data_IF_006196637158
#
_entry.id   IF_006196637158
#
_cell.length_a   1.000
_cell.length_b   1.000
_cell.length_c   1.000
_cell.angle_alpha   90.00
_cell.angle_beta   90.00
_cell.angle_gamma   90.00
#
_symmetry.space_group_name_H-M   'P 1'
#
loop_
_entity.id
_entity.type
_entity.pdbx_description
1 polymer ?
#
# COMPACT_ATOMS: atom_id res chain seq x y z
N UNK A 1 -36.65 -9.61 -34.82
CA UNK A 1 -36.14 -8.24 -33.77
C UNK A 1 -36.47 -8.82 -32.39
N UNK A 2 -37.78 -9.84 -31.65
CA UNK A 2 -37.60 -10.05 -30.66
C UNK A 2 -36.38 -10.53 -30.16
N UNK A 3 -35.75 -11.47 -30.65
CA UNK A 3 -34.41 -12.23 -30.55
C UNK A 3 -33.29 -11.27 -30.04
N UNK A 4 -33.05 -10.17 -30.69
CA UNK A 4 -32.22 -9.35 -30.68
C UNK A 4 -32.09 -8.61 -29.14
N UNK A 5 -33.78 -8.10 -29.14
CA UNK A 5 -33.83 -7.10 -27.62
C UNK A 5 -33.79 -8.31 -26.44
N UNK A 6 -34.35 -9.57 -26.89
CA UNK A 6 -33.84 -10.04 -25.56
C UNK A 6 -32.35 -10.44 -25.09
N UNK A 7 -31.53 -10.66 -26.46
CA UNK A 7 -29.76 -10.85 -26.01
C UNK A 7 -29.07 -9.37 -25.11
N UNK A 8 -29.92 -8.24 -26.08
CA UNK A 8 -29.51 -6.79 -25.61
C UNK A 8 -30.06 -6.91 -24.21
N UNK A 9 -31.02 -6.85 -23.45
CA UNK A 9 -31.58 -7.02 -22.41
C UNK A 9 -30.99 -8.23 -21.33
N UNK A 10 -30.98 -9.41 -21.82
CA UNK A 10 -29.70 -10.33 -21.14
C UNK A 10 -28.24 -9.26 -20.82
N UNK A 11 -27.99 -8.94 -21.88
CA UNK A 11 -26.12 -8.88 -21.63
C UNK A 11 -26.54 -7.19 -20.53
N UNK A 12 -27.52 -6.52 -20.65
CA UNK A 12 -27.81 -5.53 -19.91
C UNK A 12 -28.06 -5.97 -18.29
N UNK A 13 -28.98 -6.86 -18.15
CA UNK A 13 -28.86 -8.03 -17.12
C UNK A 13 -27.86 -8.58 -15.87
N UNK A 14 -27.05 -8.58 -17.12
CA UNK A 14 -25.27 -9.49 -17.00
C UNK A 14 -24.92 -8.16 -16.42
N UNK A 15 -24.49 -7.14 -17.29
CA UNK A 15 -23.53 -5.97 -16.91
C UNK A 15 -24.38 -5.52 -15.55
N UNK A 16 -25.59 -5.26 -15.23
CA UNK A 16 -26.56 -4.34 -13.87
C UNK A 16 -25.67 -4.41 -12.43
N UNK A 17 -25.36 -5.82 -12.08
CA UNK A 17 -24.45 -5.99 -11.04
C UNK A 17 -23.05 -5.34 -11.34
N UNK A 18 -22.81 -5.43 -12.78
CA UNK A 18 -20.97 -5.35 -12.44
C UNK A 18 -21.18 -3.50 -12.34
N UNK A 19 -21.90 -2.93 -12.69
CA UNK A 19 -22.02 -1.51 -12.91
C UNK A 19 -22.91 -1.02 -11.13
N UNK A 20 -23.61 -1.35 -10.99
CA UNK A 20 -23.80 -1.49 -9.33
C UNK A 20 -22.60 -1.39 -8.70
N UNK A 21 -22.37 -2.99 -8.83
CA UNK A 21 -20.79 -3.34 -7.76
C UNK A 21 -19.96 -2.22 -7.98
N UNK A 22 -19.18 -1.41 -9.14
CA UNK A 22 -18.56 -0.39 -9.31
C UNK A 22 -18.84 1.20 -8.77
N UNK A 23 -20.06 1.15 -8.95
CA UNK A 23 -20.58 2.29 -8.57
C UNK A 23 -20.66 2.37 -6.54
N UNK A 24 -21.27 1.00 -6.54
CA UNK A 24 -20.89 0.92 -4.66
C UNK A 24 -20.03 1.21 -4.22
N UNK A 25 -18.89 0.28 -4.52
CA UNK A 25 -17.16 0.55 -4.34
C UNK A 25 -16.68 2.06 -4.15
N UNK A 26 -17.02 2.84 -5.70
CA UNK A 26 -16.97 4.23 -5.53
C UNK A 26 -17.76 4.67 -4.82
N UNK A 27 -18.94 4.79 -4.02
CA UNK A 27 -19.69 5.50 -2.83
C UNK A 27 -19.22 5.09 -1.83
N UNK A 28 -18.82 3.80 -1.95
CA UNK A 28 -18.02 3.14 -0.22
C UNK A 28 -16.58 3.73 -0.39
N UNK A 29 -15.80 4.68 -0.85
CA UNK A 29 -14.37 5.18 -1.27
C UNK A 29 -14.55 6.39 -1.04
N UNK A 30 -15.74 6.89 -2.00
CA UNK A 30 -16.00 8.04 -1.27
C UNK A 30 -16.34 9.18 -0.29
N UNK A 31 -17.71 7.81 0.33
CA UNK A 31 -18.38 7.98 1.58
C UNK A 31 -18.14 7.37 2.20
N UNK A 32 -17.06 7.65 2.97
CA UNK A 32 -16.65 7.31 4.20
C UNK A 32 -17.59 7.56 5.30
N UNK A 33 -18.42 6.92 4.87
CA UNK A 33 -19.89 7.67 5.87
C UNK A 33 -19.94 6.47 7.04
N UNK A 34 -19.53 7.74 7.97
CA UNK A 34 -20.29 7.58 9.65
C UNK A 34 -20.17 6.18 10.21
N UNK A 35 -19.18 5.40 10.77
CA UNK A 35 -19.62 3.78 11.66
C UNK A 35 -20.43 4.51 12.61
N UNK A 36 -21.07 3.82 13.38
CA UNK A 36 -21.50 4.02 14.75
C UNK A 36 -21.31 4.96 15.90
N UNK A 37 -19.93 4.71 15.73
CA UNK A 37 -19.56 5.93 16.51
C UNK A 37 -19.18 7.17 16.21
N UNK A 38 -20.21 7.56 15.15
CA UNK A 38 -19.88 8.68 14.47
C UNK A 38 -18.86 9.32 13.61
N UNK A 39 -18.28 8.54 13.78
CA UNK A 39 -16.81 8.79 12.67
C UNK A 39 -16.75 8.05 11.45
N UNK A 40 -15.73 8.91 10.64
CA UNK A 40 -15.33 8.37 9.63
C UNK A 40 -13.96 6.95 9.75
N UNK A 41 -13.58 6.44 8.59
CA UNK A 41 -12.63 5.27 8.78
C UNK A 41 -11.32 6.27 8.95
N UNK A 42 -11.13 7.52 8.22
CA UNK A 42 -10.22 8.38 8.10
C UNK A 42 -9.78 9.01 9.33
N UNK A 43 -10.86 9.70 10.08
CA UNK A 43 -10.87 10.05 10.86
C UNK A 43 -10.41 8.96 12.21
N UNK A 44 -10.88 7.72 12.35
CA UNK A 44 -10.70 6.97 13.32
C UNK A 44 -9.31 6.61 13.07
N UNK A 45 -8.61 6.19 12.11
CA UNK A 45 -7.06 6.35 11.32
C UNK A 45 -6.17 7.12 11.98
N UNK A 46 -7.03 8.49 11.82
CA UNK A 46 -5.82 9.63 12.35
C UNK A 46 -5.88 9.98 13.74
N UNK A 47 -7.15 9.77 14.57
CA UNK A 47 -7.27 9.99 15.62
C UNK A 47 -6.42 9.07 16.72
N UNK A 48 -6.49 7.77 15.74
CA UNK A 48 -5.29 6.34 16.72
C UNK A 48 -4.06 7.15 16.39
N UNK A 49 -3.43 7.68 15.43
CA UNK A 49 -2.45 8.13 14.77
C UNK A 49 -1.85 9.05 15.70
N UNK A 50 -2.65 9.99 16.27
CA UNK A 50 -2.41 11.09 16.77
C UNK A 50 -2.39 10.65 18.42
N UNK A 51 -2.94 9.34 18.90
CA UNK A 51 -3.21 9.15 20.47
C UNK A 51 -1.70 8.23 20.13
N UNK A 52 -1.25 7.55 19.74
CA UNK A 52 -0.35 6.74 19.51
C UNK A 52 1.25 7.77 18.93
N UNK A 53 1.24 8.96 19.16
CA UNK A 53 2.52 9.89 18.77
C UNK A 53 2.43 10.82 20.52
N UNK A 54 1.28 10.72 21.13
CA UNK A 54 1.28 11.44 22.27
C UNK A 54 1.92 9.68 23.44
N UNK A 55 1.82 8.96 22.99
CA UNK A 55 2.04 7.59 23.73
C UNK A 55 3.41 7.70 24.29
N UNK A 56 3.49 7.92 22.37
CA UNK A 56 5.09 7.36 21.85
C UNK A 56 6.38 8.44 23.39
N UNK A 57 6.04 9.88 22.87
CA UNK A 57 6.81 11.00 23.53
C UNK A 57 6.72 11.05 24.76
N UNK A 58 5.40 10.45 25.56
CA UNK A 58 5.37 9.97 26.93
C UNK A 58 6.16 9.16 27.74
N UNK A 59 6.09 7.68 26.72
CA UNK A 59 6.83 7.00 27.30
C UNK A 59 8.19 7.10 26.38
N UNK A 60 8.90 7.73 25.73
CA UNK A 60 10.45 8.61 25.26
C UNK A 60 11.12 9.37 26.71
N UNK A 61 9.47 10.11 27.44
CA UNK A 61 10.25 11.12 28.05
C UNK A 61 10.26 10.49 29.57
N UNK A 62 9.07 8.97 30.17
CA UNK A 62 9.71 8.34 31.10
C UNK A 62 10.67 7.54 30.94
N UNK A 63 11.29 7.01 29.77
CA UNK A 63 12.43 6.78 29.76
C UNK A 63 13.66 7.19 30.28
N UNK A 64 13.66 8.91 29.68
CA UNK A 64 15.03 9.63 30.28
C UNK A 64 14.63 9.68 31.68
N UNK A 65 13.50 9.68 32.36
CA UNK A 65 13.28 10.37 33.38
C UNK A 65 14.24 9.05 34.25
N UNK A 66 13.43 7.99 34.01
CA UNK A 66 13.30 6.92 34.95
C UNK A 66 14.74 6.54 34.99
N UNK A 67 15.88 6.78 33.79
CA UNK A 67 17.19 6.93 33.94
C UNK A 67 17.77 7.37 34.71
N UNK A 68 17.51 8.91 34.79
CA UNK A 68 18.37 10.16 35.69
C UNK A 68 17.74 9.65 37.15
N UNK A 69 17.00 8.91 37.37
CA UNK A 69 15.93 8.42 38.69
C UNK A 69 17.04 7.29 39.28
N UNK A 70 16.94 6.20 38.15
CA UNK A 70 18.34 5.40 38.71
C UNK A 70 19.67 5.72 39.10
N UNK A 71 20.48 6.52 38.03
CA UNK A 71 21.87 7.15 38.11
C UNK A 71 21.20 8.07 39.22
N UNK A 72 20.64 8.50 40.24
CA UNK A 72 20.54 9.25 41.43
C UNK A 72 19.99 8.43 42.36
N UNK A 73 19.91 7.46 42.46
CA UNK A 73 19.19 6.60 43.21
C UNK A 73 19.87 5.70 43.92
N UNK A 74 21.43 5.22 44.42
CA UNK A 74 22.06 4.33 44.84
C UNK A 74 21.40 3.60 46.37
N UNK A 75 20.70 4.38 47.02
CA UNK A 75 20.26 4.26 48.10
C UNK A 75 18.71 3.62 48.89
N UNK A 76 17.65 4.45 48.20
CA UNK A 76 16.61 4.26 49.05
C UNK A 76 15.50 3.63 48.13
N UNK A 77 14.10 3.04 48.40
CA UNK A 77 13.16 2.49 47.69
C UNK A 77 12.19 3.54 47.31
N UNK A 78 12.25 4.49 46.02
CA UNK A 78 11.13 5.58 45.92
C UNK A 78 9.78 5.04 45.21
N UNK A 79 8.90 5.35 45.76
CA UNK A 79 7.25 5.11 45.72
C UNK A 79 7.69 6.26 43.41
N UNK A 80 7.94 7.19 43.57
CA UNK A 80 7.51 7.88 42.11
C UNK A 80 8.48 7.47 41.38
N UNK A 81 9.47 6.30 41.55
CA UNK A 81 10.68 5.64 40.59
C UNK A 81 8.94 4.35 40.19
N UNK A 82 8.78 3.46 41.52
CA UNK A 82 7.62 3.02 40.87
C UNK A 82 6.45 2.99 40.30
N UNK A 83 5.76 4.42 40.90
CA UNK A 83 4.75 4.89 40.27
C UNK A 83 4.89 5.27 38.53
N UNK A 84 6.28 5.71 38.14
CA UNK A 84 6.75 6.23 36.54
C UNK A 84 6.56 4.63 36.00
N UNK A 85 7.57 3.82 36.37
CA UNK A 85 7.58 2.09 35.70
C UNK A 85 5.97 1.98 35.46
N UNK A 86 5.09 1.75 36.54
CA UNK A 86 3.18 1.32 36.47
C UNK A 86 3.17 2.15 35.00
N UNK A 87 3.32 3.89 34.97
CA UNK A 87 2.51 4.30 33.80
C UNK A 87 3.54 4.13 32.78
N UNK A 88 4.77 3.69 32.48
CA UNK A 88 4.94 3.24 31.52
C UNK A 88 4.75 1.97 30.68
N UNK A 89 4.80 1.02 32.29
CA UNK A 89 4.13 -0.29 31.62
C UNK A 89 2.43 0.14 30.97
N UNK A 90 1.68 0.56 31.69
CA UNK A 90 0.40 0.92 31.19
C UNK A 90 0.20 1.60 29.74
N UNK A 91 1.38 2.84 29.66
CA UNK A 91 1.28 3.04 28.36
C UNK A 91 1.72 1.94 27.13
N UNK A 92 2.81 1.46 27.35
CA UNK A 92 3.29 0.41 26.85
C UNK A 92 1.70 -0.63 26.50
N UNK A 93 1.16 -0.62 26.83
CA UNK A 93 0.39 -1.69 26.77
C UNK A 93 -0.54 -0.80 25.84
N UNK A 94 -1.02 0.30 25.72
CA UNK A 94 -2.22 1.08 25.31
C UNK A 94 -1.70 1.04 24.09
N UNK A 95 -0.05 1.56 23.98
CA UNK A 95 0.41 1.71 22.91
C UNK A 95 0.42 0.13 21.73
N UNK A 96 0.28 -0.91 22.58
CA UNK A 96 0.24 -1.99 21.76
C UNK A 96 -1.27 -2.18 21.19
N UNK A 97 -2.01 -2.28 21.81
CA UNK A 97 -3.49 -2.18 22.07
C UNK A 97 -3.89 -0.96 20.68
N UNK A 98 -3.56 0.12 20.66
CA UNK A 98 -3.78 1.02 19.67
C UNK A 98 -2.65 0.85 18.21
N UNK A 99 -1.75 0.47 18.37
CA UNK A 99 -0.91 -0.05 16.82
C UNK A 99 -1.47 -1.36 16.71
N UNK A 100 -2.02 -1.98 16.68
CA UNK A 100 -3.29 -3.50 16.53
C UNK A 100 -3.92 -2.94 15.60
N UNK A 101 -4.86 -1.80 16.12
CA UNK A 101 -6.33 -1.34 16.06
C UNK A 101 -6.08 -0.44 14.53
N UNK A 102 -4.38 0.38 15.12
CA UNK A 102 -3.95 1.18 13.72
C UNK A 102 -4.01 -0.14 12.29
N UNK A 103 -3.41 -0.55 12.51
CA UNK A 103 -3.18 -2.33 11.75
C UNK A 103 -4.79 -2.60 10.80
N UNK A 104 -5.18 -2.77 11.80
CA UNK A 104 -6.89 -3.10 11.38
C UNK A 104 -7.05 -2.33 10.54
N UNK A 105 -7.12 -0.95 10.43
CA UNK A 105 -7.44 -0.18 10.32
C UNK A 105 -7.01 0.54 8.87
N UNK A 106 -5.60 0.35 8.88
CA UNK A 106 -4.62 0.28 7.72
C UNK A 106 -5.30 -0.38 7.02
N UNK A 107 -5.21 -1.99 6.98
CA UNK A 107 -5.82 -3.30 5.82
C UNK A 107 -7.10 -2.58 5.86
N UNK A 108 -8.25 -2.16 6.46
CA UNK A 108 -9.01 -2.03 6.01
C UNK A 108 -9.10 -0.93 4.46
N UNK A 109 -8.54 0.43 5.23
CA UNK A 109 -8.54 1.56 3.95
C UNK A 109 -7.85 0.86 2.93
N UNK A 110 -6.67 0.44 3.13
CA UNK A 110 -6.21 -0.68 1.73
C UNK A 110 -6.75 -1.67 1.13
N UNK A 111 -7.86 -2.00 1.40
CA UNK A 111 -8.76 -3.27 0.77
C UNK A 111 -9.68 -2.21 -0.10
N UNK A 112 -9.86 -1.01 0.67
CA UNK A 112 -11.22 -0.45 0.24
C UNK A 112 -10.64 0.55 -1.44
N UNK A 113 -8.87 0.83 -1.13
CA UNK A 113 -8.74 1.69 -1.96
C UNK A 113 -8.28 0.64 -3.10
N UNK A 114 -7.98 -0.29 -3.16
CA UNK A 114 -7.74 -1.25 -3.86
C UNK A 114 -9.47 -1.71 -4.75
N UNK A 115 -10.46 -2.06 -3.80
CA UNK A 115 -11.81 -2.20 -4.41
C UNK A 115 -11.83 -0.80 -5.76
N UNK A 116 -11.50 0.05 -4.86
CA UNK A 116 -11.79 1.32 -5.97
C UNK A 116 -11.00 1.37 -7.32
N UNK A 117 -9.71 1.36 -6.77
CA UNK A 117 -8.60 0.99 -7.93
C UNK A 117 -9.51 0.01 -9.11
N UNK A 118 -9.94 -1.42 -8.94
CA UNK A 118 -10.29 -2.40 -9.50
C UNK A 118 -11.86 -1.71 -10.12
N UNK A 119 -12.59 -0.95 -9.28
CA UNK A 119 -13.68 -0.78 -9.86
C UNK A 119 -13.09 0.05 -11.35
N UNK A 120 -12.76 1.50 -10.97
CA UNK A 120 -12.17 2.29 -12.55
C UNK A 120 -11.19 1.05 -13.75
N UNK A 121 -10.43 0.39 -13.56
CA UNK A 121 -10.14 -0.10 -14.40
C UNK A 121 -11.44 -1.49 -14.74
N UNK A 122 -12.30 -1.67 -14.60
CA UNK A 122 -13.87 -2.16 -15.01
C UNK A 122 -14.12 -1.46 -15.98
N UNK A 123 -14.32 0.03 -15.34
CA UNK A 123 -14.91 1.13 -16.46
C UNK A 123 -14.10 1.13 -17.93
N UNK A 124 -12.41 0.75 -17.74
CA UNK A 124 -12.00 0.39 -19.06
C UNK A 124 -12.57 -0.48 -19.72
N UNK A 125 -12.78 -2.05 -19.55
CA UNK A 125 -13.23 -3.51 -19.58
C UNK A 125 -12.32 -3.91 -20.02
N UNK A 126 -11.19 -4.17 -19.78
CA UNK A 126 -9.97 -4.93 -19.58
C UNK A 126 -9.53 -5.56 -18.80
N UNK A 127 -9.82 -5.14 -17.89
CA UNK A 127 -9.51 -5.82 -16.49
C UNK A 127 -9.42 -7.33 -16.05
N UNK A 128 -9.96 -8.20 -16.66
CA UNK A 128 -9.95 -9.82 -16.79
C UNK A 128 -9.08 -9.59 -17.39
N UNK A 129 -9.11 -9.46 -18.39
CA UNK A 129 -7.73 -10.53 -19.59
C UNK A 129 -6.55 -9.77 -19.35
N UNK A 130 -6.18 -8.34 -18.67
CA UNK A 130 -4.77 -8.23 -17.79
C UNK A 130 -4.62 -8.78 -16.93
N UNK A 131 -5.62 -8.94 -15.81
CA UNK A 131 -5.73 -9.98 -14.44
C UNK A 131 -4.98 -10.79 -14.92
N UNK A 132 -5.56 -11.98 -16.32
CA UNK A 132 -4.95 -13.33 -16.89
C UNK A 132 -3.80 -12.67 -16.84
N UNK A 133 -3.11 -11.98 -17.93
CA UNK A 133 -1.97 -12.07 -18.39
C UNK A 133 -0.64 -11.57 -17.49
N UNK A 134 -1.49 -10.94 -16.38
CA UNK A 134 -0.56 -10.60 -14.92
C UNK A 134 -0.40 -11.48 -14.23
N UNK A 135 -1.29 -12.89 -14.32
CA UNK A 135 -1.22 -14.09 -13.49
C UNK A 135 -0.36 -15.13 -14.15
N UNK A 136 -0.39 -15.24 -15.79
CA UNK A 136 0.32 -15.64 -16.56
C UNK A 136 1.77 -14.94 -16.85
N UNK A 137 2.22 -13.99 -16.53
CA UNK A 137 3.15 -13.48 -16.51
C UNK A 137 4.01 -14.05 -15.27
N UNK A 138 3.20 -14.14 -13.84
CA UNK A 138 3.85 -14.51 -12.61
C UNK A 138 4.07 -16.15 -12.17
N UNK A 139 3.33 -16.73 -12.86
CA UNK A 139 3.34 -18.10 -13.03
C UNK A 139 4.26 -18.57 -13.74
N UNK A 140 5.18 -18.20 -14.65
CA UNK A 140 6.13 -18.32 -15.40
C UNK A 140 7.48 -18.23 -15.16
N UNK A 141 7.29 -17.71 -13.54
CA UNK A 141 8.21 -16.95 -13.51
C UNK A 141 9.05 -17.46 -11.54
N UNK A 142 10.33 -17.88 -11.60
CA UNK A 142 10.59 -18.22 -9.95
C UNK A 142 10.50 -16.94 -9.25
N UNK A 143 10.41 -17.39 -7.87
CA UNK A 143 10.24 -16.02 -6.64
C UNK A 143 11.71 -15.04 -7.20
N UNK A 144 12.76 -15.86 -7.73
CA UNK A 144 14.54 -14.89 -7.54
C UNK A 144 14.10 -14.20 -8.58
N UNK A 145 13.43 -14.59 -10.04
CA UNK A 145 13.27 -13.73 -11.08
C UNK A 145 12.31 -12.75 -11.10
N UNK A 146 11.40 -12.52 -9.90
CA UNK A 146 10.50 -11.75 -9.77
C UNK A 146 11.39 -10.42 -8.64
N UNK A 147 12.33 -11.04 -7.92
CA UNK A 147 12.72 -10.60 -7.19
C UNK A 147 11.52 -10.33 -5.33
N UNK A 148 11.62 -11.76 -5.05
CA UNK A 148 11.10 -12.37 -3.77
C UNK A 148 11.64 -12.76 -2.52
N UNK A 149 12.80 -13.43 -3.82
CA UNK A 149 13.70 -14.57 -2.69
C UNK A 149 15.36 -13.76 -3.17
N UNK A 150 16.13 -13.83 -2.59
CA UNK A 150 17.80 -13.80 -2.72
C UNK A 150 18.40 -14.85 -2.97
N UNK A 151 17.44 -15.92 -2.95
CA UNK A 151 17.98 -17.78 -3.02
C UNK A 151 17.31 -17.97 -4.58
N UNK A 152 17.85 -18.13 -5.54
CA UNK A 152 17.97 -19.27 -6.61
C UNK A 152 17.08 -20.22 -6.53
N UNK A 153 16.68 -20.82 -5.67
CA UNK A 153 16.12 -22.12 -5.49
C UNK A 153 14.96 -22.22 -6.43
N UNK A 154 14.37 -22.29 -7.23
CA UNK A 154 13.49 -22.04 -8.45
C UNK A 154 11.77 -22.25 -8.07
N UNK A 155 11.51 -21.73 -6.67
CA UNK A 155 10.17 -21.65 -5.53
C UNK A 155 9.67 -20.72 -7.11
N UNK A 156 8.49 -21.31 -6.84
CA UNK A 156 6.86 -20.85 -8.24
C UNK A 156 6.65 -19.97 -6.86
N UNK A 157 6.05 -18.58 -7.22
CA UNK A 157 5.16 -18.25 -6.23
C UNK A 157 4.06 -19.53 -6.07
N UNK A 158 3.26 -18.94 -4.92
CA UNK A 158 1.92 -19.76 -4.34
C UNK A 158 0.45 -18.85 -5.19
N UNK A 159 -0.37 -19.35 -5.89
CA UNK A 159 -1.65 -18.46 -6.11
C UNK A 159 -1.92 -17.83 -5.45
N UNK A 160 -1.74 -17.90 -3.61
CA UNK A 160 -1.96 -16.32 -2.92
C UNK A 160 -1.14 -15.54 -2.95
N UNK A 161 0.33 -15.23 -3.36
CA UNK A 161 1.48 -14.33 -3.56
C UNK A 161 0.82 -14.17 -4.90
N UNK A 162 0.70 -14.62 -5.93
CA UNK A 162 0.37 -14.18 -6.94
C UNK A 162 -0.63 -13.07 -7.36
N UNK A 163 -2.10 -13.58 -5.98
CA UNK A 163 -3.07 -12.80 -6.01
C UNK A 163 -2.71 -11.43 -4.98
N UNK A 164 -2.15 -11.68 -4.44
CA UNK A 164 -1.10 -10.06 -3.25
C UNK A 164 -0.33 -9.36 -4.27
N UNK A 165 0.52 -9.65 -5.09
CA UNK A 165 1.17 -9.12 -6.62
C UNK A 165 0.38 -8.22 -7.21
N UNK A 166 -0.59 -8.93 -7.29
CA UNK A 166 -1.60 -8.19 -8.69
C UNK A 166 -2.53 -7.01 -7.53
N UNK A 167 -2.52 -7.69 -6.20
CA UNK A 167 -3.60 -6.41 -5.46
C UNK A 167 -2.43 -5.35 -5.01
N UNK A 168 -1.85 -5.56 -4.61
CA UNK A 168 -0.60 -4.43 -4.09
C UNK A 168 0.49 -4.04 -5.24
N UNK A 169 0.13 -4.28 -6.43
CA UNK A 169 1.19 -3.95 -7.50
C UNK A 169 1.30 -2.06 -7.58
N UNK A 170 0.33 -1.15 -6.94
CA UNK A 170 0.32 0.22 -7.13
C UNK A 170 1.14 0.68 -5.74
N UNK A 171 1.47 -0.18 -4.81
CA UNK A 171 2.14 0.22 -3.41
C UNK A 171 3.76 -0.56 -4.22
N UNK A 172 3.66 -1.38 -4.35
CA UNK A 172 5.25 -1.32 -5.35
C UNK A 172 5.67 -0.53 -6.21
N UNK A 173 4.64 0.21 -7.07
CA UNK A 173 4.84 1.11 -7.68
C UNK A 173 5.58 2.07 -6.83
N UNK A 174 4.88 2.75 -6.09
CA UNK A 174 5.38 3.84 -5.08
C UNK A 174 6.76 3.23 -4.35
N UNK A 175 6.98 2.16 -3.90
CA UNK A 175 8.55 1.46 -3.30
C UNK A 175 9.40 1.51 -3.94
N UNK A 176 9.21 1.44 -5.33
CA UNK A 176 10.24 1.55 -6.33
C UNK A 176 10.58 3.29 -6.59
N UNK A 177 9.65 4.27 -6.48
CA UNK A 177 9.81 5.36 -6.28
C UNK A 177 11.00 5.88 -5.59
N UNK A 178 10.26 5.31 -3.77
CA UNK A 178 11.08 5.22 -3.42
C UNK A 178 12.45 5.03 -2.76
N UNK A 179 12.81 4.14 -3.60
CA UNK A 179 14.38 3.06 -4.32
C UNK A 179 14.99 4.15 -5.11
N UNK A 180 14.09 4.94 -5.85
CA UNK A 180 14.73 5.94 -7.05
C UNK A 180 15.18 6.84 -6.46
N UNK A 181 14.68 7.44 -5.16
CA UNK A 181 15.14 8.61 -4.32
C UNK A 181 16.10 8.15 -3.32
N UNK A 182 16.27 6.80 -3.09
CA UNK A 182 17.26 6.54 -1.98
C UNK A 182 18.81 6.24 -3.08
N UNK A 183 18.67 6.35 -4.47
CA UNK A 183 20.33 6.50 -5.33
C UNK A 183 20.56 7.87 -5.17
N UNK A 184 19.79 9.33 -4.91
CA UNK A 184 20.17 10.58 -4.60
C UNK A 184 20.49 11.23 -3.32
N UNK A 185 20.39 9.82 -2.64
CA UNK A 185 20.90 10.08 -0.65
C UNK A 185 22.04 9.95 -0.32
N UNK A 186 22.33 10.24 0.93
CA UNK A 186 23.96 9.82 1.43
C UNK A 186 24.30 8.46 1.02
N UNK A 187 23.29 7.14 1.18
CA UNK A 187 23.72 6.01 0.89
C UNK A 187 23.64 5.66 -0.72
N UNK A 188 23.66 6.44 -1.57
CA UNK A 188 23.39 6.26 -3.09
C UNK A 188 24.30 5.84 -3.71
N UNK A 189 25.75 5.90 -3.43
CA UNK A 189 27.10 5.75 -3.91
C UNK A 189 27.28 4.30 -3.54
N UNK A 190 26.88 3.63 -2.19
CA UNK A 190 26.78 2.06 -1.88
C UNK A 190 25.61 1.76 -2.55
N UNK A 191 24.81 1.61 -2.85
CA UNK A 191 23.34 0.83 -3.67
C UNK A 191 24.47 1.03 -4.65
N UNK A 192 24.62 1.94 -5.52
CA UNK A 192 25.31 1.63 -6.95
C UNK A 192 26.27 1.06 -7.08
N UNK A 193 27.73 1.29 -5.98
CA UNK A 193 28.58 0.16 -6.07
C UNK A 193 28.43 -1.38 -5.44
N UNK A 194 27.96 -1.54 -4.24
CA UNK A 194 28.04 -2.43 -3.83
C UNK A 194 26.77 -3.58 -4.12
N UNK A 195 26.10 -2.78 -4.63
CA UNK A 195 24.50 -4.06 -4.90
C UNK A 195 24.19 -3.31 -6.16
N UNK A 196 25.27 -2.72 -7.21
CA UNK A 196 25.11 -2.29 -8.31
C UNK A 196 23.75 -1.90 -9.15
N UNK A 197 22.79 -1.08 -8.42
CA UNK A 197 21.47 -0.64 -8.84
C UNK A 197 21.73 0.74 -9.66
N UNK A 198 20.77 0.30 -10.39
CA UNK A 198 21.14 1.77 -11.42
C UNK A 198 19.68 2.38 -11.36
N UNK A 199 20.15 3.72 -11.94
CA UNK A 199 18.53 4.80 -12.23
C UNK A 199 17.75 3.96 -12.72
N UNK A 200 17.98 3.27 -13.63
CA UNK A 200 17.00 3.35 -15.14
C UNK A 200 16.28 1.90 -14.40
N UNK A 201 16.52 1.19 -13.26
CA UNK A 201 15.42 0.21 -13.33
C UNK A 201 14.82 0.93 -12.65
N UNK A 202 14.49 1.93 -11.77
CA UNK A 202 13.77 2.54 -10.88
C UNK A 202 12.54 4.26 -11.77
N UNK A 203 13.58 4.58 -12.59
CA UNK A 203 13.09 6.24 -12.90
C UNK A 203 12.02 5.94 -13.82
N UNK A 204 11.08 4.88 -14.36
CA UNK A 204 10.10 4.82 -14.69
C UNK A 204 8.88 4.79 -13.70
N UNK A 205 9.12 4.72 -12.37
CA UNK A 205 7.82 4.70 -11.27
C UNK A 205 7.14 6.08 -11.39
N UNK A 206 8.34 7.00 -11.46
CA UNK A 206 7.60 8.58 -11.75
C UNK A 206 6.42 8.60 -12.50
N UNK A 207 6.67 8.32 -13.32
CA UNK A 207 5.72 7.94 -14.86
C UNK A 207 4.45 7.10 -14.46
N UNK A 208 4.47 5.96 -13.57
CA UNK A 208 3.91 4.80 -13.71
C UNK A 208 2.61 5.62 -12.39
N UNK A 209 3.23 6.21 -11.51
CA UNK A 209 2.54 7.32 -10.33
C UNK A 209 1.91 8.36 -11.18
N UNK A 210 2.50 8.70 -11.77
CA UNK A 210 1.23 9.94 -12.34
C UNK A 210 0.04 9.45 -13.34
N UNK A 211 0.25 7.72 -13.48
CA UNK A 211 -0.97 7.13 -14.40
C UNK A 211 -1.68 6.87 -13.63
N UNK A 212 -1.38 6.13 -12.37
CA UNK A 212 -2.44 5.85 -11.47
C UNK A 212 -3.39 6.93 -10.43
N UNK A 213 -4.47 6.79 -10.22
CA UNK A 213 -5.80 7.83 -9.54
C UNK A 213 -4.45 8.24 -8.09
N UNK A 214 -4.41 9.82 -8.45
CA UNK A 214 -3.41 10.34 -7.08
C UNK A 214 -4.48 10.24 -5.78
N UNK A 215 -5.75 10.38 -5.54
CA UNK A 215 -6.55 10.10 -4.29
C UNK A 215 -6.11 8.58 -3.89
N UNK A 216 -5.49 7.38 -5.08
CA UNK A 216 -5.19 6.40 -3.95
C UNK A 216 -3.71 6.44 -4.30
N UNK A 217 -2.46 7.04 -4.89
CA UNK A 217 -1.68 7.38 -4.35
C UNK A 217 -1.12 8.00 -3.02
N UNK A 218 -2.04 8.96 -2.63
CA UNK A 218 -1.94 9.99 -1.40
C UNK A 218 -2.63 8.56 0.10
N UNK A 219 -3.45 7.75 -0.26
CA UNK A 219 -3.99 6.09 0.36
C UNK A 219 -2.93 5.82 1.56
N UNK A 220 -2.11 4.99 0.01
CA UNK A 220 -0.85 4.44 0.27
C UNK A 220 -0.03 5.20 0.83
N UNK A 221 0.71 6.13 0.77
CA UNK A 221 1.16 7.18 0.98
C UNK A 221 0.92 7.34 2.70
N UNK A 222 0.13 7.65 3.09
CA UNK A 222 -1.00 7.67 3.93
C UNK A 222 -0.45 6.06 5.09
N UNK A 223 -0.94 5.16 4.61
CA UNK A 223 -0.98 3.84 5.32
C UNK A 223 0.47 3.22 5.17
N UNK A 224 1.20 3.10 4.60
CA UNK A 224 2.60 3.01 4.53
C UNK A 224 3.51 3.70 5.49
N UNK A 225 2.78 4.77 6.28
CA UNK A 225 3.71 5.61 7.22
C UNK A 225 2.85 4.78 8.41
N UNK A 226 3.50 4.06 9.51
CA UNK A 226 3.15 3.68 10.23
C UNK A 226 3.97 4.82 11.08
N UNK A 227 4.71 5.96 10.91
CA UNK A 227 5.61 6.50 12.25
C UNK A 227 4.79 7.98 12.16
N UNK A 228 5.29 8.91 12.93
CA UNK A 228 5.14 10.57 12.83
C UNK A 228 6.01 11.34 11.75
N UNK A 229 6.96 10.34 11.42
CA UNK A 229 8.17 11.02 10.49
C UNK A 229 7.03 11.15 9.09
N UNK A 230 8.00 12.33 8.40
CA UNK A 230 7.75 12.45 6.63
C UNK A 230 8.06 10.59 6.16
N UNK A 231 6.95 10.40 5.60
CA UNK A 231 6.78 9.48 4.73
C UNK A 231 8.20 8.95 4.37
N UNK A 232 8.77 9.40 3.06
CA UNK A 232 9.84 9.53 2.43
C UNK A 232 11.14 9.18 3.74
N UNK A 233 11.20 10.01 4.67
CA UNK A 233 12.13 10.06 5.64
C UNK A 233 12.02 8.75 6.49
N UNK A 234 11.13 8.07 6.89
CA UNK A 234 10.96 6.99 7.35
C UNK A 234 11.26 6.17 6.53
N UNK A 235 11.09 5.39 5.31
CA UNK A 235 11.00 4.60 4.83
C UNK A 235 12.76 4.52 3.94
N UNK A 236 13.21 5.69 3.90
CA UNK A 236 14.84 5.87 3.71
C UNK A 236 15.26 5.46 5.32
N UNK A 237 15.11 5.56 6.22
CA UNK A 237 15.68 5.58 6.99
C UNK A 237 15.87 3.91 7.70
N UNK A 238 14.18 3.44 7.19
CA UNK A 238 14.48 1.88 7.51
C UNK A 238 14.91 1.25 6.18
N UNK A 239 15.46 1.60 5.35
CA UNK A 239 15.94 0.90 4.07
C UNK A 239 17.58 1.14 3.99
N UNK A 240 17.69 2.29 5.06
CA UNK A 240 19.21 2.45 5.81
C UNK A 240 19.76 1.13 6.41
N UNK A 241 18.69 1.18 7.69
CA UNK A 241 18.98 0.32 8.62
C UNK A 241 19.08 -1.28 8.09
N UNK A 242 17.96 -1.74 6.97
CA UNK A 242 18.32 -2.88 6.28
C UNK A 242 19.79 -3.01 5.77
N UNK A 243 19.98 -1.93 5.04
CA UNK A 243 21.06 -2.01 4.26
C UNK A 243 22.64 -2.52 5.60
N UNK A 244 22.25 -1.78 6.35
CA UNK A 244 23.53 -2.01 7.53
C UNK A 244 23.17 -3.09 8.11
N UNK A 245 22.40 -3.80 8.34
CA UNK A 245 22.05 -5.11 9.26
C UNK A 245 21.66 -6.33 8.23
N UNK A 246 20.64 -6.15 7.16
CA UNK A 246 20.55 -7.41 6.51
C UNK A 246 20.17 -6.99 4.58
N UNK A 247 21.30 -7.01 4.33
CA UNK A 247 21.71 -6.78 2.78
C UNK A 247 20.78 -7.57 2.11
N UNK A 248 20.08 -8.67 2.02
CA UNK A 248 19.46 -9.94 1.43
C UNK A 248 18.46 -8.90 0.21
N UNK A 249 17.47 -8.25 1.26
CA UNK A 249 16.24 -7.37 0.63
C UNK A 249 16.82 -6.10 -0.13
N UNK A 250 18.01 -5.45 0.23
CA UNK A 250 18.85 -4.57 -0.48
C UNK A 250 19.30 -5.26 -2.04
N UNK A 251 19.50 -6.36 -2.16
CA UNK A 251 20.34 -6.97 -3.89
C UNK A 251 18.59 -7.41 -4.60
N UNK A 252 17.79 -7.96 -3.80
CA UNK A 252 16.67 -8.09 -4.85
C UNK A 252 15.85 -6.48 -5.15
N UNK A 253 15.91 -5.64 -5.00
CA UNK A 253 14.94 -4.70 -4.75
C UNK A 253 14.75 -4.11 -6.39
N UNK A 254 16.55 -3.82 -7.24
CA UNK A 254 16.20 -3.69 -8.59
C UNK A 254 15.07 -5.16 -9.52
N UNK A 255 15.62 -6.36 -9.50
CA UNK A 255 14.48 -7.21 -9.73
C UNK A 255 12.71 -7.33 -9.32
N UNK A 256 12.48 -6.68 -8.64
CA UNK A 256 11.46 -6.38 -8.18
C UNK A 256 10.70 -5.10 -8.48
N UNK A 257 11.57 -4.37 -8.61
CA UNK A 257 10.86 -3.04 -9.37
C UNK A 257 11.09 -3.18 -10.97
N UNK A 258 11.60 -4.10 -11.84
CA UNK A 258 11.18 -4.28 -12.77
C UNK A 258 10.46 -5.25 -12.99
N UNK A 259 10.07 -6.28 -12.70
CA UNK A 259 9.37 -6.91 -12.41
C UNK A 259 7.64 -6.44 -11.99
N UNK A 260 7.51 -5.52 -11.05
CA UNK A 260 6.72 -4.65 -11.12
C UNK A 260 6.50 -3.68 -12.14
N UNK A 261 7.44 -3.14 -12.91
CA UNK A 261 7.22 -2.29 -14.54
C UNK A 261 6.40 -3.30 -15.26
N UNK A 262 6.48 -4.48 -15.65
CA UNK A 262 6.14 -5.67 -16.21
C UNK A 262 4.39 -5.73 -15.92
N UNK A 263 4.09 -5.60 -14.01
CA UNK A 263 2.96 -6.21 -14.03
C UNK A 263 2.34 -4.33 -14.51
N UNK A 264 2.81 -3.40 -14.23
CA UNK A 264 2.49 -2.15 -14.55
C UNK A 264 2.01 -2.28 -16.02
N UNK A 265 2.96 -2.31 -16.45
CA UNK A 265 2.69 -2.53 -18.05
C UNK A 265 1.61 -2.93 -18.69
N UNK A 266 1.45 -4.21 -18.08
CA UNK A 266 0.05 -5.04 -18.38
C UNK A 266 -0.92 -4.77 -18.14
N UNK A 267 -1.02 -4.07 -16.72
CA UNK A 267 -1.90 -3.10 -15.96
C UNK A 267 -3.01 -2.36 -16.79
N UNK A 268 -1.65 -1.42 -17.46
CA UNK A 268 -2.19 -0.19 -17.65
C UNK A 268 -3.30 0.30 -18.36
N UNK A 269 -4.24 1.56 -17.81
CA UNK A 269 -5.28 1.59 -18.61
C UNK A 269 -4.98 1.92 -19.84
N UNK A 270 -5.58 1.49 -21.03
CA UNK A 270 -6.44 1.47 -22.42
C UNK A 270 -7.31 2.74 -22.40
N UNK A 271 -7.06 4.24 -21.92
CA UNK A 271 -8.37 5.30 -22.32
C UNK A 271 -8.97 5.22 -22.96
N UNK A 272 -8.10 5.16 -23.93
CA UNK A 272 -8.74 5.23 -25.78
C UNK A 272 -10.33 4.17 -25.36
N UNK A 273 -10.21 2.82 -24.52
CA UNK A 273 -11.27 1.34 -24.79
C UNK A 273 -12.19 1.77 -23.71
N UNK A 274 -12.33 3.06 -22.67
CA UNK A 274 -13.66 3.12 -22.22
C UNK A 274 -14.68 2.69 -22.24
N UNK A 275 -15.35 1.61 -21.92
CA UNK A 275 -16.19 0.69 -22.18
C UNK A 275 -17.68 1.39 -21.36
N UNK A 276 -17.28 2.07 -20.78
CA UNK A 276 -18.28 2.90 -19.82
C UNK A 276 -18.92 3.85 -20.75
N UNK A 277 -18.15 4.41 -21.40
CA UNK A 277 -17.91 6.06 -22.32
C UNK A 277 -18.59 5.44 -23.75
N UNK A 278 -18.32 4.67 -24.06
CA UNK A 278 -18.74 3.91 -25.56
C UNK A 278 -20.36 3.56 -24.85
N UNK A 279 -20.62 2.79 -23.79
CA UNK A 279 -22.19 2.53 -23.52
C UNK A 279 -22.51 3.24 -23.61
N UNK A 280 -22.22 4.30 -22.92
CA UNK A 280 -23.15 5.93 -22.87
C UNK A 280 -23.41 6.56 -23.91
N UNK A 281 -22.07 6.47 -24.71
CA UNK A 281 -22.52 6.92 -26.23
C UNK A 281 -23.96 6.07 -26.93
N UNK A 282 -23.63 4.72 -26.79
CA UNK A 282 -24.66 3.93 -27.67
C UNK A 282 -26.07 4.05 -27.49
N UNK A 283 -26.44 4.32 -25.70
CA UNK A 283 -27.76 4.33 -24.87
C UNK A 283 -28.23 5.71 -25.06
N UNK A 284 -27.11 6.62 -25.81
CA UNK A 284 -27.69 8.29 -26.09
C UNK A 284 -28.32 7.83 -27.20
N UNK A 285 -27.25 7.44 -28.35
CA UNK A 285 -27.77 7.69 -29.46
C UNK A 285 -29.02 6.81 -29.89
N UNK A 286 -29.00 5.75 -29.20
CA UNK A 286 -30.30 5.01 -29.41
C UNK A 286 -31.79 5.37 -28.59
N UNK A 287 -31.66 6.22 -27.49
CA UNK A 287 -32.75 7.21 -26.98
C UNK A 287 -32.76 8.54 -27.58
N UNK A 288 -32.33 8.78 -28.97
CA UNK A 288 -32.75 9.71 -29.43
C UNK A 288 -33.53 9.01 -30.69
#
# INVERSE_FOLDING_TARGET
>A
MLSSLQKLLTIILLLLPLIYGVKNVHAEFNLTELSLSGLTLDEQYKRIKERLQVIEKRIKFLEKTLADLTLSQIRAHNIEHDRLLQEQGDLNDERYKLSLKLGDLANKKTELAYRAHKAREYRVGEYEKKLSKTKEYLKSRSAFELGYSDTANGEIPTDHDIDEMVQLYPVFVLGCKIEENLLDSDIGDLLRKDFGWKREDFSWAKNAINSIDPKLIGHFEEIMVFSVSDFEEHIISGIKDMVMRNSSNVKVAPLLCKSTRQIYNIMLPEKRKNIMDRLRFYVTEWFK
#
